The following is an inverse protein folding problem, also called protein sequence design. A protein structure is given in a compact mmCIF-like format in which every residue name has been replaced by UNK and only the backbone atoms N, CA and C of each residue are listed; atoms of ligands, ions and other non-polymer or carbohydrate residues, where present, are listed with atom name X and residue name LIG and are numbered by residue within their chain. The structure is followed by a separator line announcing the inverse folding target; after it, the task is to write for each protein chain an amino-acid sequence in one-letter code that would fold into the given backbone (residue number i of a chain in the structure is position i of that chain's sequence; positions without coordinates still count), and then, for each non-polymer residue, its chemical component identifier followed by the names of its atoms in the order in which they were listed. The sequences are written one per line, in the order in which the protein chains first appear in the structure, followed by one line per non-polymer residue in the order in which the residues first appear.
data_IF_754858582600
#
_entry.id   IF_754858582600
#
_cell.length_a   1.000
_cell.length_b   1.000
_cell.length_c   1.000
_cell.angle_alpha   90.00
_cell.angle_beta   90.00
_cell.angle_gamma   90.00
#
_symmetry.space_group_name_H-M   'P 1'
#
loop_
_entity.id
_entity.type
_entity.pdbx_description
1 polymer ?
#
# COMPACT_ATOMS: atom_id res chain seq x y z
N UNK A 1 38.23 8.15 12.09
CA UNK A 1 37.79 8.55 10.70
C UNK A 1 36.46 7.40 10.37
N UNK A 2 35.38 7.44 11.12
CA UNK A 2 34.55 6.69 10.91
C UNK A 2 33.57 6.77 9.52
N UNK A 3 33.41 6.11 8.26
CA UNK A 3 32.49 6.77 7.28
C UNK A 3 31.37 7.13 7.93
N UNK A 4 31.07 7.63 7.70
CA UNK A 4 29.40 8.32 7.93
C UNK A 4 28.23 7.85 7.14
N UNK A 5 27.89 6.75 7.53
CA UNK A 5 26.68 6.00 6.84
C UNK A 5 25.79 6.86 6.38
N UNK A 6 25.62 7.50 5.36
CA UNK A 6 24.12 8.69 4.62
C UNK A 6 23.81 7.20 4.62
N UNK A 7 22.47 7.14 5.68
CA UNK A 7 21.22 6.21 5.42
C UNK A 7 20.02 6.74 4.60
N UNK A 8 20.68 6.13 3.47
CA UNK A 8 19.66 6.68 1.93
C UNK A 8 18.59 6.82 2.54
N UNK A 9 17.28 7.40 2.26
CA UNK A 9 16.03 7.40 2.18
C UNK A 9 15.81 6.00 1.03
N UNK A 10 14.68 5.30 1.58
CA UNK A 10 13.97 4.54 0.66
C UNK A 10 13.41 4.79 -0.51
N UNK A 11 13.74 4.38 -1.44
CA UNK A 11 13.39 4.85 -2.75
C UNK A 11 11.92 4.64 -2.74
N UNK A 12 10.86 4.87 -3.93
CA UNK A 12 9.12 4.58 -3.94
C UNK A 12 8.94 3.13 -4.16
N UNK A 13 9.76 2.68 -5.16
CA UNK A 13 10.04 0.95 -5.43
C UNK A 13 10.48 -0.04 -4.36
N UNK A 14 11.70 0.77 -3.65
CA UNK A 14 11.50 -0.04 -2.41
C UNK A 14 10.57 -0.10 -1.32
N UNK A 15 9.92 0.93 -1.09
CA UNK A 15 8.83 1.26 -0.16
C UNK A 15 7.56 0.14 -0.63
N UNK A 16 7.10 0.24 -1.96
CA UNK A 16 6.07 -0.37 -2.69
C UNK A 16 6.83 -2.30 -1.94
N UNK A 17 7.90 -2.57 -3.10
CA UNK A 17 8.16 -3.81 -2.63
C UNK A 17 7.94 -4.30 -1.41
N UNK A 18 8.74 -2.94 -0.33
CA UNK A 18 8.46 -3.52 1.24
C UNK A 18 6.67 -4.20 1.77
N UNK A 19 5.77 -2.93 1.23
CA UNK A 19 4.32 -3.18 1.41
C UNK A 19 3.77 -4.32 0.84
N UNK A 20 4.57 -5.02 -0.54
CA UNK A 20 4.07 -6.01 -0.92
C UNK A 20 4.80 -7.18 -0.03
N UNK A 21 5.69 -6.95 -0.07
CA UNK A 21 6.65 -8.43 0.69
C UNK A 21 5.96 -8.82 2.55
N UNK A 22 5.66 -7.31 3.11
CA UNK A 22 4.93 -7.51 4.02
C UNK A 22 3.52 -7.72 4.29
N UNK A 23 2.51 -7.63 2.90
CA UNK A 23 1.73 -8.38 3.08
C UNK A 23 1.75 -10.24 3.05
N UNK A 24 2.34 -10.55 2.00
CA UNK A 24 2.79 -11.39 1.45
C UNK A 24 3.18 -12.37 2.53
N UNK A 25 4.29 -11.69 3.73
CA UNK A 25 4.64 -12.33 4.59
C UNK A 25 3.17 -12.59 5.67
N UNK A 26 2.73 -11.81 5.82
CA UNK A 26 1.33 -11.56 7.07
C UNK A 26 0.64 -12.76 6.51
N UNK A 27 0.01 -13.22 5.60
CA UNK A 27 -1.35 -14.41 4.96
C UNK A 27 -1.70 -13.42 3.74
N UNK A 28 -1.29 -14.14 2.60
CA UNK A 28 -1.52 -13.64 1.14
C UNK A 28 -3.33 -13.84 0.83
N UNK A 29 -3.95 -14.26 1.79
CA UNK A 29 -5.73 -14.37 1.58
C UNK A 29 -6.05 -13.46 3.14
N UNK A 30 -5.11 -12.83 3.87
CA UNK A 30 -5.95 -12.36 4.94
C UNK A 30 -5.76 -10.63 4.55
N UNK A 31 -6.40 -10.06 5.81
CA UNK A 31 -7.21 -8.84 5.85
C UNK A 31 -6.41 -8.05 6.79
N UNK A 32 -5.51 -7.48 6.67
CA UNK A 32 -4.82 -6.89 8.10
C UNK A 32 -4.68 -5.49 8.30
N UNK A 33 -4.39 -5.36 9.25
CA UNK A 33 -4.78 -3.43 10.05
C UNK A 33 -3.73 -2.97 9.67
N UNK A 34 -3.57 -1.93 9.25
CA UNK A 34 -2.21 -1.07 7.97
C UNK A 34 -1.02 -0.74 8.48
N UNK A 35 -2.10 -0.42 10.32
CA UNK A 35 -1.00 -0.41 11.45
C UNK A 35 0.04 -1.21 11.93
N UNK A 36 -0.44 -2.61 11.27
CA UNK A 36 0.50 -3.47 11.69
C UNK A 36 1.83 -3.58 10.62
N UNK A 37 1.20 -3.58 9.58
CA UNK A 37 1.83 -3.64 8.25
C UNK A 37 2.60 -2.52 8.15
N UNK A 38 2.39 -1.68 8.15
CA UNK A 38 3.43 -0.47 8.19
C UNK A 38 4.15 -0.37 9.09
N UNK A 39 4.48 -1.37 10.31
CA UNK A 39 5.30 -1.19 11.15
C UNK A 39 7.21 -1.69 10.43
N UNK A 40 6.74 -2.70 9.47
CA UNK A 40 7.95 -3.42 8.70
C UNK A 40 8.42 -2.78 7.70
N UNK A 41 7.61 -1.75 7.13
CA UNK A 41 8.35 -0.73 5.83
C UNK A 41 8.86 0.28 6.41
N UNK A 42 10.37 0.31 4.90
CA UNK A 42 11.26 1.19 5.97
C UNK A 42 10.34 3.14 5.20
N UNK A 43 10.66 3.81 5.67
CA UNK A 43 10.56 5.41 5.32
C UNK A 43 9.83 5.79 6.57
N UNK A 44 9.58 7.36 6.20
CA UNK A 44 8.46 8.11 6.59
C UNK A 44 7.01 8.23 6.89
N UNK A 45 6.37 8.25 8.09
CA UNK A 45 4.87 7.82 8.07
C UNK A 45 4.06 8.15 6.67
N UNK A 46 4.39 9.42 6.55
CA UNK A 46 3.46 9.77 5.14
C UNK A 46 3.90 9.47 3.73
N UNK A 47 4.65 8.98 3.80
CA UNK A 47 5.37 8.35 2.28
C UNK A 47 4.75 7.02 2.53
N UNK A 48 5.04 6.36 3.55
CA UNK A 48 3.97 5.10 3.37
C UNK A 48 2.86 5.13 2.77
N UNK A 49 2.00 5.69 3.40
CA UNK A 49 0.64 6.05 3.04
C UNK A 49 0.54 6.52 1.67
N UNK A 50 1.25 7.56 1.31
CA UNK A 50 1.50 7.85 -0.32
C UNK A 50 1.53 6.35 -1.12
N UNK A 51 2.53 5.58 -0.55
CA UNK A 51 2.93 4.57 -1.87
C UNK A 51 1.63 3.59 -1.67
N UNK A 52 0.91 3.29 -0.59
CA UNK A 52 -0.02 2.43 -0.12
C UNK A 52 -1.47 2.86 -0.84
N UNK A 53 -1.38 4.48 -0.93
CA UNK A 53 -2.32 5.06 -1.87
C UNK A 53 -2.13 4.41 -3.18
N UNK A 54 -0.87 4.48 -3.70
CA UNK A 54 -0.58 4.05 -5.47
C UNK A 54 -0.69 2.99 -5.48
N UNK A 55 -0.27 2.03 -4.50
CA UNK A 55 -0.48 0.29 -4.99
C UNK A 55 -1.96 0.30 -4.84
N UNK A 56 -2.96 1.06 -4.09
CA UNK A 56 -4.54 0.94 -4.57
C UNK A 56 -4.76 1.25 -5.56
N UNK A 57 -4.38 2.24 -6.03
CA UNK A 57 -5.60 2.71 -7.29
C UNK A 57 -4.52 1.94 -8.17
N UNK A 58 -3.54 1.56 -8.62
CA UNK A 58 -3.09 0.53 -9.40
C UNK A 58 -3.90 -1.38 -9.34
N UNK A 59 -4.61 -0.92 -8.04
CA UNK A 59 -5.26 -2.51 -7.61
C UNK A 59 -4.13 -3.63 -7.42
N UNK A 60 -2.91 -3.25 -7.23
CA UNK A 60 -2.12 -4.21 -6.94
C UNK A 60 -2.43 -4.50 -4.78
N UNK A 61 -2.93 -3.68 -4.27
CA UNK A 61 -2.96 -3.80 -3.00
C UNK A 61 -4.90 -3.63 -3.06
N UNK A 62 -5.58 -4.08 -1.98
CA UNK A 62 -7.15 -4.03 -1.62
C UNK A 62 -6.96 -3.10 -0.26
N UNK A 63 -7.80 -2.32 0.14
CA UNK A 63 -7.84 -1.41 1.26
C UNK A 63 -9.29 -1.07 1.21
N UNK A 64 -9.55 -1.03 2.88
CA UNK A 64 -10.60 -0.87 3.70
C UNK A 64 -10.82 0.24 4.31
N UNK A 65 -12.20 0.71 5.32
CA UNK A 65 -11.82 1.01 6.74
C UNK A 65 -13.08 0.49 7.13
N UNK A 66 -12.50 0.01 8.62
CA UNK A 66 -13.36 -0.42 9.01
C UNK A 66 -13.39 0.01 10.68
N UNK A 67 -14.33 0.42 11.42
CA UNK A 67 -14.67 1.05 12.44
C UNK A 67 -13.60 2.83 12.89
N UNK A 68 -13.30 2.80 11.87
CA UNK A 68 -11.98 3.90 12.32
C UNK A 68 -10.83 3.01 11.88
N UNK A 69 -10.31 2.36 11.52
CA UNK A 69 -9.16 1.90 11.18
C UNK A 69 -8.98 1.15 9.53
N UNK A 70 -8.05 1.27 9.24
CA UNK A 70 -7.66 0.84 7.73
C UNK A 70 -6.99 -0.71 7.99
N UNK A 71 -7.51 -1.68 6.63
CA UNK A 71 -7.58 -2.39 6.58
C UNK A 71 -6.77 -2.64 5.11
N UNK A 72 -6.09 -3.89 5.02
CA UNK A 72 -4.78 -3.91 3.91
C UNK A 72 -5.22 -5.68 3.60
N UNK A 73 -4.83 -6.05 2.24
CA UNK A 73 -4.56 -7.15 1.89
C UNK A 73 -3.84 -6.96 0.42
N UNK A 74 -3.40 -7.86 0.16
CA UNK A 74 -2.78 -8.42 -1.72
C UNK A 74 -4.16 -7.80 -2.59
N UNK A 75 -3.76 -6.84 -3.59
CA UNK A 75 -4.97 -7.01 -4.52
C UNK A 75 -4.63 -8.56 -5.26
N UNK A 76 -5.61 -8.75 -5.93
CA UNK A 76 -5.91 -9.75 -6.75
C UNK A 76 -6.05 -9.17 -8.37
N UNK A 77 -6.47 -9.93 -9.36
CA UNK A 77 -7.18 -10.25 -10.70
C UNK A 77 -8.22 -9.46 -10.90
N UNK A 78 -8.72 -9.78 -9.89
CA UNK A 78 -10.48 -8.89 -10.28
C UNK A 78 -10.42 -7.35 -9.92
N UNK A 79 -9.10 -6.80 -8.54
CA UNK A 79 -9.16 -5.66 -8.31
C UNK A 79 -8.00 -5.08 -9.26
N UNK A 80 -7.19 -5.61 -9.70
CA UNK A 80 -6.11 -4.95 -11.17
C UNK A 80 -7.49 -4.64 -12.32
N UNK A 81 -8.17 -5.79 -12.43
CA UNK A 81 -9.66 -5.60 -13.97
C UNK A 81 -10.21 -4.09 -13.27
N UNK A 82 -10.35 -3.97 -12.09
CA UNK A 82 -11.72 -3.15 -11.58
C UNK A 82 -10.86 -1.65 -11.85
N UNK A 83 -9.52 -1.68 -11.24
CA UNK A 83 -8.84 -0.37 -11.97
C UNK A 83 -8.84 -0.14 -13.33
N UNK A 84 -8.47 -1.21 -13.98
CA UNK A 84 -8.40 -0.99 -15.91
C UNK A 84 -9.83 -0.38 -16.35
N UNK A 85 -11.13 -1.01 -15.32
CA UNK A 85 -12.33 -0.98 -16.14
C UNK A 85 -12.57 0.73 -15.57
N UNK A 86 -12.52 1.12 -14.14
CA UNK A 86 -12.01 2.52 -13.77
C UNK A 86 -11.75 3.57 -14.56
N UNK A 87 -10.32 3.07 -14.92
CA UNK A 87 -9.37 4.07 -16.13
C UNK A 87 -9.93 4.35 -17.38
N UNK A 88 -10.37 3.22 -17.61
CA UNK A 88 -11.20 3.29 -19.21
C UNK A 88 -12.39 3.92 -19.34
N UNK A 89 -12.99 3.84 -18.14
CA UNK A 89 -14.25 4.93 -17.85
C UNK A 89 -13.88 6.15 -17.77
N UNK A 90 -12.60 6.95 -17.11
CA UNK A 90 -12.80 8.36 -17.08
C UNK A 90 -13.27 8.19 -15.32
N UNK A 91 -13.31 7.28 -14.61
CA UNK A 91 -13.97 7.35 -13.33
C UNK A 91 -12.93 7.50 -11.84
N UNK A 92 -11.98 8.23 -11.45
CA UNK A 92 -11.90 8.00 -10.54
C UNK A 92 -12.32 7.74 -9.49
N UNK A 93 -11.46 6.75 -8.83
CA UNK A 93 -12.12 5.72 -7.70
C UNK A 93 -11.98 7.56 -6.10
N UNK A 94 -12.97 7.69 -6.17
CA UNK A 94 -13.66 8.72 -5.19
C UNK A 94 -14.38 8.09 -4.01
N UNK A 95 -13.84 8.15 -2.90
CA UNK A 95 -14.42 7.77 -1.54
C UNK A 95 -14.79 9.08 -1.26
N UNK A 96 -16.50 9.76 -0.53
CA UNK A 96 -16.43 10.11 0.06
C UNK A 96 -15.92 10.30 1.62
N UNK A 97 -15.11 10.85 1.94
CA UNK A 97 -14.99 10.90 3.57
C UNK A 97 -16.47 11.05 4.40
N UNK A 98 -16.86 9.71 5.00
CA UNK A 98 -17.93 9.46 6.27
C UNK A 98 -16.53 9.96 7.18
#
# INVERSE_FOLDING_TARGET
MSPDSKTTEPTDEQVDAAILAALADAGRDDVHPWAAIRRRVPGSHDRKGDRLVALWLTGRVWLCKVRGRNYVALGDADDERIVAAAGAAGRVRSFPVL
#
